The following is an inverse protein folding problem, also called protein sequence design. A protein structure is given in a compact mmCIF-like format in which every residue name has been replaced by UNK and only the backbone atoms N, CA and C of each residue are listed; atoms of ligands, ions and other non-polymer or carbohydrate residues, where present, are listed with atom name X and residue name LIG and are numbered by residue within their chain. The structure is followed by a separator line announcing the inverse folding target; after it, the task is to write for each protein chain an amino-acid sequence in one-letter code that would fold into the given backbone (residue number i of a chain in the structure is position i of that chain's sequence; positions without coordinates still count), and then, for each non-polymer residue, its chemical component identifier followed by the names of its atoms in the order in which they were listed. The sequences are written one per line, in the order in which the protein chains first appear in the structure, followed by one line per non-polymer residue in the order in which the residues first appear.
data_IF_763474534580
#
_entry.id   IF_763474534580
#
_cell.length_a   1.000
_cell.length_b   1.000
_cell.length_c   1.000
_cell.angle_alpha   90.00
_cell.angle_beta   90.00
_cell.angle_gamma   90.00
#
_symmetry.space_group_name_H-M   'P 1'
#
loop_
_entity.id
_entity.type
_entity.pdbx_description
1 polymer ?
#
# COMPACT_ATOMS: atom_id res chain seq x y z
N UNK A 1 6.36 14.13 -9.15
CA UNK A 1 5.63 12.35 -10.21
C UNK A 1 6.74 11.48 -9.94
N UNK A 2 7.05 10.61 -9.15
CA UNK A 2 8.09 9.61 -8.74
C UNK A 2 7.60 8.21 -9.24
N UNK A 3 8.49 7.41 -9.81
CA UNK A 3 7.73 5.95 -10.04
C UNK A 3 8.34 5.04 -8.58
N UNK A 4 7.70 4.36 -8.03
CA UNK A 4 7.62 3.44 -7.62
C UNK A 4 7.85 2.29 -8.28
N UNK A 5 9.11 1.35 -8.43
CA UNK A 5 8.69 0.02 -9.50
C UNK A 5 8.71 -0.98 -8.40
N UNK A 6 7.53 -1.80 -8.47
CA UNK A 6 7.18 -2.86 -7.56
C UNK A 6 7.52 -4.36 -8.76
N UNK A 7 7.57 -5.25 -7.44
CA UNK A 7 7.90 -6.71 -8.31
C UNK A 7 7.01 -7.93 -6.99
N UNK A 8 6.23 -8.61 -7.78
CA UNK A 8 5.82 -9.47 -6.75
C UNK A 8 6.33 -10.99 -7.66
N UNK A 9 6.84 -12.08 -7.23
CA UNK A 9 6.84 -13.34 -8.20
C UNK A 9 7.26 -13.10 -9.29
N UNK A 10 7.92 -11.82 -10.04
CA UNK A 10 8.46 -12.23 -11.03
C UNK A 10 8.06 -10.73 -12.25
N UNK A 11 6.76 -10.48 -11.82
CA UNK A 11 5.74 -9.62 -12.33
C UNK A 11 6.16 -8.06 -11.55
N UNK A 12 6.49 -7.66 -12.30
CA UNK A 12 6.77 -6.10 -12.46
C UNK A 12 6.02 -4.97 -12.94
N UNK A 13 5.25 -4.01 -11.54
CA UNK A 13 4.84 -3.11 -12.33
C UNK A 13 5.69 -1.71 -12.10
N UNK A 14 4.79 -0.76 -11.34
CA UNK A 14 5.14 0.73 -11.14
C UNK A 14 4.06 1.17 -10.73
N UNK A 15 4.13 1.86 -9.49
CA UNK A 15 3.39 2.57 -8.47
C UNK A 15 3.65 4.22 -9.04
N UNK A 16 2.68 5.25 -9.67
CA UNK A 16 2.99 6.55 -10.25
C UNK A 16 2.46 7.68 -8.53
N UNK A 17 3.83 7.96 -8.39
CA UNK A 17 3.34 8.63 -6.50
C UNK A 17 3.71 10.02 -6.87
N UNK A 18 3.36 10.98 -6.22
CA UNK A 18 3.46 12.23 -6.04
C UNK A 18 5.23 12.70 -5.76
N UNK A 19 5.12 12.12 -4.73
CA UNK A 19 6.42 12.27 -4.12
C UNK A 19 7.02 11.14 -2.88
N UNK A 20 8.61 10.96 -2.65
CA UNK A 20 8.57 10.08 -1.82
C UNK A 20 8.98 10.30 -0.25
N UNK A 21 8.04 9.78 0.76
CA UNK A 21 8.41 10.50 1.98
C UNK A 21 9.58 10.01 2.46
N UNK A 22 9.92 8.90 2.39
CA UNK A 22 11.18 8.04 2.73
C UNK A 22 10.58 6.82 3.42
N UNK A 23 11.46 5.88 4.14
CA UNK A 23 10.85 5.11 4.60
C UNK A 23 11.12 4.71 6.50
N UNK A 24 9.58 4.06 6.69
CA UNK A 24 9.43 4.43 8.34
C UNK A 24 8.63 3.01 8.79
N UNK A 25 9.20 2.73 10.20
CA UNK A 25 8.94 1.51 10.30
C UNK A 25 7.28 1.57 10.88
N UNK A 26 6.34 0.88 10.69
CA UNK A 26 5.01 1.02 11.07
C UNK A 26 4.29 -0.23 11.76
N UNK A 27 3.25 -0.43 12.38
CA UNK A 27 2.76 -1.57 12.85
C UNK A 27 1.61 -1.37 11.89
N UNK A 28 1.12 -2.57 11.19
CA UNK A 28 0.16 -2.50 10.23
C UNK A 28 -1.42 -2.88 11.59
N UNK A 29 -2.46 -2.31 11.18
CA UNK A 29 -3.54 -2.79 11.66
C UNK A 29 -4.71 -3.18 10.76
N UNK A 30 -5.41 -3.85 11.18
CA UNK A 30 -6.99 -4.31 10.30
C UNK A 30 -7.61 -3.31 10.24
N UNK A 31 -8.11 -2.66 8.64
CA UNK A 31 -9.48 -1.70 8.95
C UNK A 31 -10.59 -2.01 9.56
N UNK A 32 -11.07 -3.18 10.01
CA UNK A 32 -12.39 -3.29 11.01
C UNK A 32 -13.17 -3.38 10.91
N UNK A 33 -14.38 -4.33 11.18
CA UNK A 33 -15.26 -4.65 10.56
C UNK A 33 -16.08 -4.01 9.89
N UNK A 34 -16.28 -3.10 9.97
CA UNK A 34 -17.58 -2.31 9.43
C UNK A 34 -16.61 -1.46 7.78
N UNK A 35 -15.14 -1.52 7.66
CA UNK A 35 -14.70 -1.36 6.04
C UNK A 35 -14.34 -2.71 5.46
N UNK A 36 -14.09 -3.50 6.28
CA UNK A 36 -13.57 -5.09 5.82
C UNK A 36 -12.79 -5.34 4.88
N UNK A 37 -12.64 -6.10 3.86
CA UNK A 37 -11.21 -6.38 3.01
C UNK A 37 -11.51 -5.28 1.84
N UNK A 38 -10.55 -4.79 1.63
CA UNK A 38 -10.46 -3.61 0.19
C UNK A 38 -9.29 -4.18 -0.51
N UNK A 39 -9.70 -4.35 -1.83
CA UNK A 39 -8.30 -4.95 -3.08
C UNK A 39 -7.72 -3.93 -3.08
N UNK A 40 -6.28 -4.38 -2.84
CA UNK A 40 -5.10 -3.74 -2.92
C UNK A 40 -4.54 -3.09 -1.61
N UNK A 41 -5.46 -3.40 -0.37
CA UNK A 41 -5.01 -2.51 0.72
C UNK A 41 -4.94 -3.71 2.04
N UNK A 42 -3.80 -3.81 2.39
CA UNK A 42 -3.20 -4.92 3.73
C UNK A 42 -3.77 -4.48 4.95
N UNK A 43 -4.01 -3.03 5.06
CA UNK A 43 -4.77 -2.11 6.38
C UNK A 43 -4.30 -0.83 5.80
N UNK A 44 -4.37 -0.67 7.44
CA UNK A 44 -3.93 0.88 7.99
C UNK A 44 -2.80 0.84 9.08
N UNK A 45 -2.10 1.92 9.34
CA UNK A 45 -1.25 2.66 10.44
C UNK A 45 -1.54 3.92 11.24
N UNK A 46 -1.81 3.63 12.31
CA UNK A 46 -1.53 5.35 12.84
C UNK A 46 -0.25 5.69 13.08
N UNK A 47 -0.31 6.72 12.57
CA UNK A 47 1.05 7.69 12.65
C UNK A 47 1.52 8.45 13.74
N UNK A 48 3.03 8.73 14.38
CA UNK A 48 3.14 9.35 15.51
C UNK A 48 2.49 10.63 15.42
N UNK A 49 2.11 11.64 14.21
CA UNK A 49 1.40 12.69 14.18
C UNK A 49 0.15 12.55 14.17
N UNK A 50 -0.39 11.37 14.34
CA UNK A 50 -1.98 10.85 14.76
C UNK A 50 -2.79 10.59 13.19
N UNK A 51 -2.14 11.23 12.26
CA UNK A 51 -2.84 10.83 10.97
C UNK A 51 -2.69 9.40 10.61
N UNK A 52 -3.65 8.60 9.53
CA UNK A 52 -3.91 7.09 9.57
C UNK A 52 -2.95 7.18 7.85
N UNK A 53 -2.82 6.55 8.01
CA UNK A 53 -1.85 6.04 6.44
C UNK A 53 -2.33 4.42 5.91
N UNK A 54 -2.76 4.57 4.59
CA UNK A 54 -3.13 2.56 4.22
C UNK A 54 -2.00 2.50 3.75
N UNK A 55 -1.74 1.13 4.48
CA UNK A 55 -0.50 0.07 3.30
C UNK A 55 -1.15 -0.55 2.49
N UNK A 56 -0.63 -0.92 1.19
CA UNK A 56 -0.76 -1.03 -0.04
C UNK A 56 -0.11 -2.81 -0.23
N UNK A 57 -1.33 -3.36 -0.44
CA UNK A 57 -1.23 -4.53 -0.92
C UNK A 57 -0.37 -4.87 -2.78
N UNK A 58 1.17 -4.90 -2.58
CA UNK A 58 1.63 -5.26 -4.33
C UNK A 58 1.39 -6.29 -4.76
N UNK A 59 1.01 -7.16 -4.29
CA UNK A 59 0.27 -8.56 -4.79
C UNK A 59 -0.94 -8.43 -5.37
N UNK A 60 -1.81 -7.57 -4.32
CA UNK A 60 -3.17 -7.45 -4.97
C UNK A 60 -3.26 -6.38 -6.15
N UNK A 61 -2.12 -4.92 -6.00
CA UNK A 61 -1.92 -4.13 -6.79
C UNK A 61 -1.99 -4.79 -8.43
N UNK A 62 -1.10 -5.49 -8.36
CA UNK A 62 -0.45 -5.88 -9.64
C UNK A 62 -1.23 -6.94 -10.46
N UNK A 63 -2.16 -7.27 -9.36
CA UNK A 63 -3.02 -8.26 -9.57
C UNK A 63 -4.37 -7.52 -10.50
N UNK A 64 -4.96 -6.15 -9.58
CA UNK A 64 -5.55 -5.16 -10.31
C UNK A 64 -5.13 -4.39 -11.60
N UNK A 65 -4.17 -4.57 -11.65
CA UNK A 65 -3.41 -3.48 -13.12
C UNK A 65 -3.59 -5.03 -14.06
N UNK A 66 -3.37 -6.22 -13.77
CA UNK A 66 -2.94 -7.41 -15.30
C UNK A 66 -4.14 -7.78 -15.15
N UNK A 67 -4.94 -8.56 -14.02
CA UNK A 67 -5.94 -9.32 -14.31
C UNK A 67 -7.35 -8.69 -14.33
#
# INVERSE_FOLDING_TARGET
ASLVVVEEDGVRGCLMVDELLGQQQVVIKSLGEGVGMVKGISGAAIMGDGRVRLIFDVPGLLKLAWG
#
